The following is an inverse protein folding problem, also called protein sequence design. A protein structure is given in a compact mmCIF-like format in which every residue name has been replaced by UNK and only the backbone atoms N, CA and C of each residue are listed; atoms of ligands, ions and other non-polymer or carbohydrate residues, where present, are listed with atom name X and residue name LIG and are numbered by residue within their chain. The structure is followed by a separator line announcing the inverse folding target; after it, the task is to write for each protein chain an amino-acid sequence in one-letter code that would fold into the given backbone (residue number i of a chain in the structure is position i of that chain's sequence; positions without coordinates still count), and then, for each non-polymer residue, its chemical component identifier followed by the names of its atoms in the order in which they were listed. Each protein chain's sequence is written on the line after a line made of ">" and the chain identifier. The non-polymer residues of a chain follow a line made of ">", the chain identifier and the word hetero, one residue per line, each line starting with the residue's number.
data_IF_976672804757
#
_entry.id   IF_976672804757
#
_cell.length_a   1.000
_cell.length_b   1.000
_cell.length_c   1.000
_cell.angle_alpha   90.00
_cell.angle_beta   90.00
_cell.angle_gamma   90.00
#
_symmetry.space_group_name_H-M   'P 1'
#
loop_
_entity.id
_entity.type
_entity.pdbx_description
1 polymer ?
#
# COMPACT_ATOMS: atom_id res chain seq x y z
N UNK A 1 -21.44 -18.15 3.96
CA UNK A 1 -21.43 -19.14 2.61
C UNK A 1 -22.72 -18.48 2.31
N UNK A 2 -23.80 -19.13 2.65
CA UNK A 2 -25.13 -18.69 1.51
C UNK A 2 -25.96 -17.54 1.55
N UNK A 3 -25.45 -16.57 2.31
CA UNK A 3 -26.28 -15.40 2.29
C UNK A 3 -25.53 -14.65 1.10
N UNK A 4 -23.60 -14.86 0.85
CA UNK A 4 -22.64 -14.75 -0.42
C UNK A 4 -23.73 -14.76 -1.66
N UNK A 5 -24.01 -16.22 -1.60
CA UNK A 5 -24.10 -16.94 -2.98
C UNK A 5 -25.29 -16.22 -3.57
N UNK A 6 -26.11 -15.66 -2.90
CA UNK A 6 -27.69 -14.97 -2.68
C UNK A 6 -27.37 -13.88 -3.75
N UNK A 7 -26.12 -12.79 -3.31
CA UNK A 7 -25.87 -11.43 -4.15
C UNK A 7 -25.84 -11.31 -5.41
N UNK A 8 -26.48 -10.63 -5.91
CA UNK A 8 -26.07 -10.33 -7.68
C UNK A 8 -24.61 -9.82 -7.85
N UNK A 9 -23.35 -10.49 -8.51
CA UNK A 9 -22.81 -10.24 -9.13
C UNK A 9 -22.95 -8.09 -9.15
N UNK A 10 -21.85 -7.43 -9.18
CA UNK A 10 -21.30 -6.28 -8.99
C UNK A 10 -20.10 -6.17 -9.62
N UNK A 11 -20.33 -5.39 -11.16
CA UNK A 11 -18.77 -5.05 -11.72
C UNK A 11 -17.91 -4.15 -10.55
N UNK A 12 -16.83 -4.15 -10.67
CA UNK A 12 -15.84 -3.56 -9.83
C UNK A 12 -14.78 -2.84 -11.14
N UNK A 13 -14.11 -1.54 -10.62
CA UNK A 13 -13.28 -1.17 -11.28
C UNK A 13 -11.93 -2.01 -10.86
N UNK A 14 -10.85 -1.88 -11.85
CA UNK A 14 -8.87 -3.10 -11.72
C UNK A 14 -8.17 -1.70 -12.01
N UNK A 15 -6.93 -1.62 -11.31
CA UNK A 15 -5.94 -1.41 -11.47
C UNK A 15 -5.56 -1.88 -12.59
N UNK A 16 -5.28 -1.38 -13.55
CA UNK A 16 -3.76 -2.24 -14.72
C UNK A 16 -2.72 -1.26 -14.28
N UNK A 17 -1.59 -2.28 -14.23
CA UNK A 17 -0.55 -1.85 -13.96
C UNK A 17 0.56 -2.85 -15.08
N UNK A 18 0.40 -1.98 -16.27
CA UNK A 18 0.96 -2.66 -17.25
C UNK A 18 0.15 -3.88 -17.50
N UNK A 19 0.65 -4.95 -17.94
CA UNK A 19 0.24 -6.10 -18.07
C UNK A 19 -0.59 -6.79 -17.03
N UNK A 20 -0.77 -6.49 -16.02
CA UNK A 20 -1.09 -7.07 -14.75
C UNK A 20 -2.04 -6.29 -13.95
N UNK A 21 -3.32 -7.14 -13.90
CA UNK A 21 -4.67 -6.72 -12.90
C UNK A 21 -4.31 -6.65 -11.36
N UNK A 22 -4.57 -5.64 -11.04
CA UNK A 22 -4.90 -5.61 -9.52
C UNK A 22 -5.95 -5.18 -9.10
N UNK A 23 -6.99 -6.07 -8.45
CA UNK A 23 -8.12 -6.05 -7.52
C UNK A 23 -7.93 -4.73 -6.51
N UNK A 24 -7.14 -5.26 -5.42
CA UNK A 24 -7.93 -4.21 -4.21
C UNK A 24 -6.22 -3.18 -3.73
N UNK A 25 -4.56 -3.63 -3.96
CA UNK A 25 -4.07 -2.77 -3.58
C UNK A 25 -2.39 -2.95 -4.21
N UNK A 26 -1.85 -1.74 -5.00
CA UNK A 26 -0.55 -2.12 -5.67
C UNK A 26 0.66 -1.22 -4.33
N UNK A 27 1.57 -1.85 -3.73
CA UNK A 27 1.95 -0.95 -3.06
C UNK A 27 3.90 -0.82 -3.51
N UNK A 28 4.62 -0.01 -2.83
CA UNK A 28 5.65 0.25 -3.33
C UNK A 28 6.48 0.98 -2.20
N UNK A 29 6.97 0.62 -1.28
CA UNK A 29 8.08 1.03 -0.38
C UNK A 29 8.31 0.23 1.04
N UNK A 30 8.09 0.75 2.14
CA UNK A 30 8.38 -0.34 3.38
C UNK A 30 6.81 -0.99 3.82
N UNK A 31 6.23 -0.48 3.64
CA UNK A 31 4.76 -1.57 3.37
C UNK A 31 4.49 -2.55 2.55
N UNK A 32 5.86 -2.63 0.88
CA UNK A 32 5.53 -3.51 0.07
C UNK A 32 7.02 -5.02 0.84
N UNK A 33 7.79 -3.94 1.30
CA UNK A 33 8.43 -4.62 2.06
C UNK A 33 7.94 -5.59 2.91
N UNK A 34 7.18 -4.71 4.05
CA UNK A 34 6.38 -5.72 4.98
C UNK A 34 5.40 -6.89 4.23
N UNK A 35 4.40 -6.06 2.95
CA UNK A 35 3.86 -7.26 2.31
C UNK A 35 4.72 -8.47 2.06
N UNK A 36 5.60 -8.26 1.53
CA UNK A 36 6.34 -9.42 0.60
C UNK A 36 7.24 -10.18 1.59
N UNK A 37 7.11 -9.90 2.73
CA UNK A 37 7.73 -10.83 3.72
C UNK A 37 6.70 -11.26 5.25
N UNK A 38 5.66 -11.10 5.24
CA UNK A 38 4.51 -11.59 6.27
C UNK A 38 4.72 -12.84 6.37
N UNK A 39 5.05 -13.79 5.65
CA UNK A 39 4.90 -14.86 5.55
C UNK A 39 5.62 -15.77 6.03
N UNK A 40 7.39 -15.12 6.16
CA UNK A 40 8.18 -15.30 7.23
C UNK A 40 8.21 -15.32 8.59
N UNK A 41 7.25 -14.72 8.75
CA UNK A 41 7.39 -14.30 10.81
C UNK A 41 6.00 -14.81 10.51
N UNK A 42 5.56 -15.16 10.20
CA UNK A 42 4.10 -16.18 10.94
C UNK A 42 4.44 -17.19 11.97
N UNK A 43 5.31 -17.24 12.10
CA UNK A 43 5.55 -18.63 12.93
C UNK A 43 6.20 -18.89 14.80
N UNK A 44 5.95 -17.43 15.23
CA UNK A 44 5.74 -17.23 16.60
C UNK A 44 4.20 -17.17 17.43
N UNK A 45 4.16 -18.83 17.95
CA UNK A 45 2.81 -19.11 18.13
C UNK A 45 2.37 -18.72 19.52
N UNK A 46 3.65 -18.44 20.42
CA UNK A 46 3.00 -17.48 21.63
C UNK A 46 2.95 -16.05 22.19
N UNK A 47 2.51 -15.67 21.05
CA UNK A 47 2.48 -13.84 20.75
C UNK A 47 0.79 -13.06 20.40
N UNK A 48 0.22 -12.67 21.21
CA UNK A 48 -0.72 -12.35 20.46
C UNK A 48 -0.16 -11.93 18.69
N UNK A 49 -1.52 -11.64 18.18
CA UNK A 49 -1.21 -11.53 16.64
C UNK A 49 -0.45 -10.13 15.81
N UNK A 50 -1.22 -8.68 16.60
CA UNK A 50 -1.23 -7.40 16.95
C UNK A 50 0.64 -7.34 17.02
N UNK A 51 0.92 -8.02 18.24
CA UNK A 51 2.49 -8.15 18.70
C UNK A 51 3.38 -8.80 17.85
N UNK A 52 2.84 -9.59 17.36
CA UNK A 52 3.80 -10.49 16.53
C UNK A 52 4.33 -9.65 15.15
N UNK A 53 3.14 -8.71 14.59
CA UNK A 53 2.77 -7.89 13.74
C UNK A 53 3.82 -6.41 14.06
N UNK A 54 4.00 -6.16 14.94
CA UNK A 54 4.65 -5.16 15.70
C UNK A 54 6.07 -5.60 15.66
N UNK A 55 6.23 -6.78 15.79
CA UNK A 55 8.09 -7.20 16.34
C UNK A 55 8.65 -7.18 14.89
N UNK A 56 8.01 -7.93 13.65
CA UNK A 56 8.03 -7.90 12.20
C UNK A 56 8.61 -6.19 11.70
N UNK A 57 7.82 -5.66 12.34
CA UNK A 57 7.69 -3.95 11.88
C UNK A 57 8.88 -3.19 12.56
N UNK A 58 9.36 -3.73 13.87
CA UNK A 58 10.95 -3.20 14.31
C UNK A 58 11.90 -3.68 13.80
N UNK A 59 11.65 -5.36 13.46
CA UNK A 59 12.78 -5.95 12.48
C UNK A 59 13.07 -5.49 11.22
N UNK A 60 12.45 -5.20 10.55
CA UNK A 60 12.33 -4.77 9.12
C UNK A 60 12.51 -3.15 9.24
N UNK A 61 12.17 -2.48 9.70
CA UNK A 61 12.76 -1.03 9.55
C UNK A 61 14.11 -0.53 10.07
N UNK A 62 14.67 -1.45 10.98
CA UNK A 62 15.91 -1.08 11.35
C UNK A 62 16.85 -1.46 10.26
N UNK A 63 16.75 -2.83 9.34
CA UNK A 63 17.27 -3.23 8.41
C UNK A 63 16.45 -2.49 6.88
N UNK A 64 15.88 -2.01 6.82
CA UNK A 64 15.37 -1.63 5.76
C UNK A 64 16.28 -0.59 4.99
N UNK A 65 16.24 -0.31 3.76
CA UNK A 65 17.06 1.11 3.05
C UNK A 65 15.71 1.62 2.04
N UNK A 66 15.59 3.03 2.49
CA UNK A 66 14.70 3.92 1.39
C UNK A 66 15.39 4.04 0.02
N UNK A 67 14.68 3.56 -0.68
CA UNK A 67 15.16 4.32 -2.16
C UNK A 67 14.16 5.05 -3.13
N UNK A 68 15.01 6.33 -3.72
CA UNK A 68 13.70 6.72 -4.10
C UNK A 68 12.41 6.71 -5.19
N UNK A 69 11.21 7.21 -5.26
CA UNK A 69 10.21 6.54 -5.53
C UNK A 69 9.81 7.74 -6.28
N UNK A 70 9.22 7.89 -7.95
CA UNK A 70 8.77 8.96 -8.35
C UNK A 70 7.79 8.52 -9.02
N UNK A 71 6.88 9.40 -8.62
CA UNK A 71 5.24 9.45 -8.94
C UNK A 71 4.81 10.09 -10.02
N UNK A 72 4.29 9.81 -11.14
CA UNK A 72 3.85 11.50 -12.26
C UNK A 72 2.78 10.79 -12.84
N UNK A 73 1.56 12.06 -12.80
CA UNK A 73 0.36 11.63 -13.55
C UNK A 73 0.31 12.97 -14.29
N UNK A 74 -0.45 12.57 -15.17
CA UNK A 74 -0.56 14.01 -16.15
C UNK A 74 0.83 14.38 -16.64
N UNK A 75 1.85 13.98 -16.48
CA UNK A 75 2.65 14.63 -17.49
C UNK A 75 4.12 15.30 -15.98
N UNK A 76 3.37 15.58 -14.73
CA UNK A 76 3.66 16.42 -13.62
C UNK A 76 4.39 15.19 -12.78
N UNK A 77 5.46 15.49 -11.94
CA UNK A 77 5.91 14.98 -11.00
C UNK A 77 4.88 15.35 -9.63
N UNK A 78 4.06 14.60 -9.62
CA UNK A 78 3.81 14.46 -7.98
C UNK A 78 4.70 13.96 -6.87
N UNK A 79 5.28 13.52 -6.66
CA UNK A 79 6.52 13.24 -5.79
C UNK A 79 8.15 12.29 -6.35
N UNK A 80 9.10 12.66 -6.30
CA UNK A 80 10.25 12.72 -6.09
C UNK A 80 11.35 12.17 -4.74
N UNK A 81 11.12 11.11 -4.27
CA UNK A 81 12.02 11.05 -2.72
C UNK A 81 12.07 9.80 -2.26
N UNK A 82 12.29 9.59 -0.94
CA UNK A 82 12.20 8.60 -0.15
C UNK A 82 10.49 8.29 0.67
N UNK A 83 10.02 7.18 0.13
CA UNK A 83 8.49 7.08 0.65
C UNK A 83 8.53 5.68 1.93
N UNK A 84 7.50 5.99 3.21
CA UNK A 84 7.79 4.87 4.23
C UNK A 84 6.42 4.22 3.38
N UNK A 85 5.64 4.74 2.89
CA UNK A 85 4.26 4.45 2.71
C UNK A 85 3.62 4.54 1.30
N UNK A 86 3.65 3.44 0.09
CA UNK A 86 3.03 4.18 -1.30
C UNK A 86 2.07 3.27 -1.62
N UNK A 87 1.05 3.46 -1.57
CA UNK A 87 -0.05 2.51 -2.17
C UNK A 87 -0.85 3.21 -3.12
N UNK A 88 -1.52 2.13 -4.15
CA UNK A 88 -2.63 2.67 -5.37
C UNK A 88 -3.75 1.66 -4.61
N UNK A 89 -4.65 2.26 -4.38
CA UNK A 89 -5.79 1.85 -3.59
C UNK A 89 -6.66 1.49 -4.67
N UNK A 90 -7.88 0.75 -5.46
CA UNK A 90 -9.00 0.40 -5.17
C UNK A 90 -9.82 0.06 -4.19
N UNK A 91 -8.94 -1.16 -3.54
CA UNK A 91 -10.22 -1.34 -1.94
C UNK A 91 -9.35 -0.60 -1.03
N UNK A 92 -10.55 -0.48 0.14
CA UNK A 92 -9.75 0.10 1.01
C UNK A 92 -8.82 -0.40 2.07
N UNK A 93 -8.87 -1.94 2.00
CA UNK A 93 -8.35 -2.70 3.35
C UNK A 93 -6.75 -3.74 3.01
N UNK A 94 -5.75 -3.58 3.40
CA UNK A 94 -4.57 -4.15 2.67
C UNK A 94 -4.38 -5.03 4.16
N UNK A 95 -3.71 -6.84 3.36
CA UNK A 95 -2.73 -6.89 4.34
C UNK A 95 -3.57 -6.96 6.38
N UNK A 96 -4.12 -7.95 5.82
CA UNK A 96 -5.15 -8.47 7.46
C UNK A 96 -6.37 -7.29 8.25
N UNK A 97 -6.68 -6.24 7.37
CA UNK A 97 -7.71 -4.90 8.38
C UNK A 97 -7.03 -3.93 8.39
N UNK A 98 -5.76 -3.37 7.64
CA UNK A 98 -5.38 -2.58 7.54
C UNK A 98 -5.78 -0.86 7.04
N UNK A 99 -6.65 -0.26 7.67
CA UNK A 99 -7.41 0.47 6.00
C UNK A 99 -6.26 1.58 5.95
N UNK A 100 -5.94 1.28 4.31
CA UNK A 100 -4.74 2.24 3.80
C UNK A 100 -5.45 3.31 3.20
N UNK A 101 -6.35 2.77 2.08
CA UNK A 101 -7.41 3.62 1.41
C UNK A 101 -8.36 3.79 2.07
N UNK A 102 -8.87 4.64 2.70
CA UNK A 102 -9.71 5.43 3.44
C UNK A 102 -10.97 5.50 2.33
N UNK A 103 -10.70 6.30 1.11
CA UNK A 103 -11.72 7.26 0.43
C UNK A 103 -11.56 6.06 -0.70
N UNK A 104 -10.91 5.18 -1.13
CA UNK A 104 -10.82 4.11 -1.82
C UNK A 104 -12.23 3.53 -2.44
N UNK A 105 -12.93 3.44 -3.47
CA UNK A 105 -14.06 2.96 -4.05
C UNK A 105 -13.69 1.99 -5.04
N UNK A 106 -14.20 0.71 -5.38
CA UNK A 106 -14.36 -0.20 -6.40
C UNK A 106 -15.01 0.13 -7.60
N UNK A 107 -15.60 1.14 -7.34
CA UNK A 107 -16.71 1.39 -7.91
C UNK A 107 -16.76 3.11 -9.10
N UNK A 108 -15.88 3.96 -8.43
CA UNK A 108 -15.71 5.22 -8.66
C UNK A 108 -15.02 6.03 -9.93
N UNK A 109 -14.17 5.25 -10.38
CA UNK A 109 -13.81 4.87 -11.80
C UNK A 109 -12.15 5.95 -11.59
N UNK A 110 -11.46 5.67 -9.83
CA UNK A 110 -10.10 6.85 -9.47
C UNK A 110 -9.34 5.61 -8.51
N UNK A 111 -7.77 5.56 -9.14
CA UNK A 111 -7.11 4.85 -8.18
C UNK A 111 -6.79 5.98 -7.16
N UNK A 112 -6.84 5.69 -5.85
CA UNK A 112 -6.37 6.10 -4.63
C UNK A 112 -5.49 5.76 -4.38
N UNK A 113 -4.49 7.23 -4.58
CA UNK A 113 -3.00 7.31 -4.36
C UNK A 113 -2.79 7.80 -2.68
N UNK A 114 -2.30 6.93 -1.91
CA UNK A 114 -1.96 7.30 -0.35
C UNK A 114 -0.63 7.11 -0.56
N UNK A 115 0.16 7.91 -0.01
CA UNK A 115 1.40 7.78 0.48
C UNK A 115 2.10 8.79 1.67
N UNK A 116 3.11 7.70 2.38
CA UNK A 116 4.08 8.93 3.77
C UNK A 116 5.07 9.22 3.19
N UNK A 117 5.74 10.49 3.22
CA UNK A 117 6.80 10.89 3.22
C UNK A 117 8.01 10.02 4.03
N UNK A 118 9.32 10.05 3.98
CA UNK A 118 10.23 9.30 4.70
C UNK A 118 10.26 10.30 5.93
N UNK A 119 10.62 9.51 6.97
CA UNK A 119 11.47 10.15 8.12
C UNK A 119 12.59 9.55 8.42
N UNK A 120 12.89 9.80 9.71
CA UNK A 120 13.99 9.45 10.65
C UNK A 120 13.44 7.71 11.28
N UNK A 121 13.73 6.36 11.31
CA UNK A 121 13.86 5.50 11.43
C UNK A 121 12.85 5.12 13.25
N UNK A 122 13.22 6.16 13.74
CA UNK A 122 12.56 6.46 15.13
C UNK A 122 11.73 7.27 15.38
N UNK A 123 11.15 8.10 14.34
CA UNK A 123 9.87 8.65 14.26
C UNK A 123 8.62 7.52 13.42
N UNK A 124 9.39 7.16 12.55
CA UNK A 124 8.48 5.61 11.97
C UNK A 124 8.07 4.62 13.15
N UNK A 125 8.81 4.36 14.07
CA UNK A 125 8.36 3.51 14.99
C UNK A 125 7.40 4.15 15.90
N UNK A 126 7.83 5.62 16.33
CA UNK A 126 6.94 6.15 17.03
C UNK A 126 4.96 6.04 16.31
N UNK A 127 5.22 6.69 15.13
CA UNK A 127 4.32 6.58 14.44
C UNK A 127 3.14 5.47 14.57
N UNK A 128 4.26 4.13 14.17
CA UNK A 128 3.67 2.92 14.37
C UNK A 128 2.69 2.66 15.55
N UNK A 129 3.56 2.83 16.78
CA UNK A 129 2.45 2.96 17.83
C UNK A 129 1.45 3.95 18.02
N UNK A 130 1.49 5.17 16.92
CA UNK A 130 0.18 5.73 17.22
C UNK A 130 -0.99 4.89 16.57
N UNK A 131 -0.54 4.59 15.66
CA UNK A 131 -1.40 3.96 14.49
C UNK A 131 -2.17 2.66 15.32
N UNK A 132 -1.09 1.89 16.10
CA UNK A 132 -1.99 1.22 17.15
C UNK A 132 -2.97 1.14 18.46
N UNK A 133 -2.50 2.64 18.48
CA UNK A 133 -3.72 3.36 19.66
C UNK A 133 -4.65 3.94 18.70
N UNK A 134 -5.11 3.82 17.51
CA UNK A 134 -5.50 4.40 16.76
C UNK A 134 -5.95 5.95 17.17
N UNK A 135 -4.74 6.79 17.28
CA UNK A 135 -4.09 8.18 17.61
C UNK A 135 -3.25 8.42 16.81
N UNK A 136 -3.29 8.14 15.27
CA UNK A 136 -2.72 8.61 14.46
C UNK A 136 -3.31 9.43 13.59
N UNK A 137 -2.12 10.90 13.73
CA UNK A 137 -2.15 11.70 12.53
C UNK A 137 -1.15 11.74 12.00
N UNK A 138 -0.85 11.95 10.59
CA UNK A 138 -0.26 12.20 9.76
C UNK A 138 0.21 13.74 9.20
N UNK A 139 -0.70 14.26 9.24
CA UNK A 139 -0.82 15.67 8.99
C UNK A 139 -0.18 16.33 7.58
N UNK A 140 1.03 16.39 7.12
CA UNK A 140 1.45 17.11 6.57
C UNK A 140 2.43 16.07 5.67
N UNK A 141 3.04 15.27 6.54
CA UNK A 141 3.79 13.79 5.56
C UNK A 141 2.47 12.89 5.22
N UNK A 142 1.60 13.06 4.90
CA UNK A 142 0.29 12.18 4.35
C UNK A 142 0.00 12.86 3.55
N UNK A 143 0.03 12.31 1.70
CA UNK A 143 -0.64 12.86 0.91
C UNK A 143 -1.67 11.56 0.42
N UNK A 144 -2.76 12.49 -0.21
CA UNK A 144 -3.77 11.14 -0.74
C UNK A 144 -4.44 12.24 -1.95
N UNK A 145 -4.21 11.68 -3.32
CA UNK A 145 -5.17 11.73 -4.50
C UNK A 145 -6.16 11.20 -5.22
N UNK A 146 -7.27 11.38 -6.01
CA UNK A 146 -7.51 10.05 -6.87
C UNK A 146 -7.38 10.60 -8.38
N UNK A 147 -6.73 9.27 -8.91
CA UNK A 147 -5.86 9.89 -10.23
C UNK A 147 -6.96 8.55 -11.35
N UNK A 148 -6.57 8.72 -12.59
CA UNK A 148 -7.49 7.96 -13.51
C UNK A 148 -5.78 6.67 -14.16
N UNK A 149 -5.07 7.60 -14.34
CA UNK A 149 -3.62 7.10 -14.16
C UNK A 149 -2.57 7.50 -13.82
N UNK A 150 -1.92 7.11 -13.49
CA UNK A 150 -0.09 7.44 -13.17
C UNK A 150 0.96 6.30 -13.48
N UNK A 151 2.09 7.26 -13.69
CA UNK A 151 3.65 6.22 -13.66
C UNK A 151 3.82 6.40 -12.51
N UNK A 152 4.35 4.84 -12.19
CA UNK A 152 5.45 4.63 -10.90
C UNK A 152 6.64 4.75 -11.01
N UNK A 153 7.90 5.11 -10.47
CA UNK A 153 9.16 4.19 -10.90
C UNK A 153 10.14 4.24 -9.61
N UNK A 154 10.08 3.00 -9.81
CA UNK A 154 10.80 2.44 -8.10
C UNK A 154 11.75 1.45 -8.15
N UNK A 155 13.23 1.79 -7.40
CA UNK A 155 13.88 1.03 -7.30
C UNK A 155 13.48 -0.57 -6.37
N UNK A 156 12.22 -0.65 -5.66
CA UNK A 156 11.80 -1.63 -4.43
C UNK A 156 11.26 -2.42 -5.26
N UNK A 157 10.84 -3.72 -4.55
CA UNK A 157 10.04 -4.76 -5.20
C UNK A 157 8.66 -3.85 -4.98
N UNK A 158 7.69 -4.33 -5.76
CA UNK A 158 6.24 -4.11 -5.53
C UNK A 158 5.66 -5.28 -5.15
N UNK A 159 4.50 -5.09 -4.40
CA UNK A 159 3.36 -5.93 -3.83
C UNK A 159 2.15 -5.50 -4.78
N UNK A 160 1.89 -6.14 -5.73
CA UNK A 160 0.54 -6.68 -6.16
C UNK A 160 -0.44 -7.19 -5.70
N UNK A 161 -1.74 -6.81 -4.90
CA UNK A 161 -2.84 -7.86 -4.49
C UNK A 161 -2.01 -9.47 -3.29
N UNK A 162 -0.67 -9.05 -3.10
CA UNK A 162 0.11 -9.91 -2.35
C UNK A 162 1.10 -10.62 -3.37
N UNK A 163 1.37 -10.53 -4.35
CA UNK A 163 2.75 -11.26 -5.40
C UNK A 163 3.49 -10.12 -5.59
N UNK A 164 4.62 -10.39 -5.43
CA UNK A 164 5.93 -10.01 -5.78
C UNK A 164 6.19 -9.53 -7.23
N UNK A 165 6.52 -8.46 -7.26
CA UNK A 165 6.95 -8.13 -8.41
C UNK A 165 8.26 -7.09 -8.61
N UNK A 166 9.35 -7.53 -9.71
CA UNK A 166 10.65 -6.74 -9.74
C UNK A 166 10.47 -4.65 -9.52
N UNK A 167 11.58 -4.12 -9.21
CA UNK A 167 11.51 -3.04 -9.44
C UNK A 167 11.36 -2.64 -10.55
N UNK A 168 10.83 -1.24 -11.08
CA UNK A 168 10.89 -1.27 -12.22
C UNK A 168 9.94 0.52 -12.48
N UNK A 169 9.47 0.51 -14.10
CA UNK A 169 8.31 1.63 -14.18
C UNK A 169 7.03 0.52 -14.37
N UNK A 170 6.35 1.08 -13.35
CA UNK A 170 4.35 0.34 -13.96
C UNK A 170 4.11 1.84 -14.34
N UNK A 171 2.92 1.74 -15.45
CA UNK A 171 2.19 2.62 -15.83
C UNK A 171 0.73 2.00 -14.95
N UNK A 172 0.22 2.65 -14.70
CA UNK A 172 -1.10 2.59 -14.06
C UNK A 172 -2.46 2.87 -14.35
N UNK A 173 -3.61 2.39 -14.75
CA UNK A 173 -4.68 3.00 -15.49
C UNK A 173 -5.82 2.06 -14.74
N UNK A 174 -6.43 3.14 -14.43
CA UNK A 174 -7.93 2.53 -13.96
C UNK A 174 -8.70 1.83 -15.15
N UNK A 175 -9.52 0.88 -15.05
CA UNK A 175 -10.38 0.23 -16.16
C UNK A 175 -11.33 0.30 -15.32
N UNK A 176 -12.64 0.43 -15.92
CA UNK A 176 -14.03 -0.15 -15.33
C UNK A 176 -14.96 -0.56 -17.17
N UNK A 177 -15.92 -1.58 -16.06
CA UNK A 177 -16.49 -1.98 -17.61
C UNK A 177 -17.57 -0.67 -17.80
#
# INVERSE_FOLDING_TARGET
>A
LRKSLSLKAQPIDLIKANDIYCINVLCCAFDSDIANNVHNYRKIKFLPKALQYVNVLIKRISKYRFYPTKVISNNKVIYNGDLVVCAFCNGRYFGGGFEIGKDANVQDGFIDLNFVSTLPKRLILYYIFLMLKKRLDLGKLYFHDKLKSVDLITRQEVNIDGETYQPGRYHLEIVSD
#
